data_IF_670877038989
#
_entry.id   IF_670877038989
#
_cell.length_a   1.000
_cell.length_b   1.000
_cell.length_c   1.000
_cell.angle_alpha   90.00
_cell.angle_beta   90.00
_cell.angle_gamma   90.00
#
_symmetry.space_group_name_H-M   'P 1'
#
loop_
_entity.id
_entity.type
_entity.pdbx_description
1 polymer ?
#
# COMPACT_ATOMS: atom_id res chain seq x y z
N UNK A 1 -7.24 5.79 -34.75
CA UNK A 1 -6.40 7.21 -34.95
C UNK A 1 -6.09 8.20 -34.00
N UNK A 2 -4.95 8.16 -33.92
CA UNK A 2 -4.61 8.91 -33.02
C UNK A 2 -4.95 9.70 -32.13
N UNK A 3 -4.73 10.14 -31.04
CA UNK A 3 -5.50 11.48 -30.03
C UNK A 3 -4.94 12.90 -30.42
N UNK A 4 -3.47 12.65 -30.97
CA UNK A 4 -2.95 14.08 -32.09
C UNK A 4 -3.65 14.15 -33.02
N UNK A 5 -2.77 15.73 -33.53
CA UNK A 5 -3.22 16.51 -34.54
C UNK A 5 -3.29 15.69 -36.08
N UNK A 6 -2.31 14.50 -35.78
CA UNK A 6 -1.86 14.10 -36.76
C UNK A 6 -2.84 12.53 -36.86
N UNK A 7 -4.28 13.24 -37.03
CA UNK A 7 -5.50 11.62 -37.05
C UNK A 7 -5.00 10.78 -38.56
N UNK A 8 -4.62 11.71 -39.55
CA UNK A 8 -4.31 11.04 -40.40
C UNK A 8 -3.56 10.02 -41.15
N UNK A 9 -2.57 10.11 -39.76
CA UNK A 9 -1.31 9.02 -39.95
C UNK A 9 -0.01 9.82 -40.41
N UNK A 10 -0.23 11.25 -40.94
CA UNK A 10 1.07 12.30 -41.51
C UNK A 10 1.51 13.59 -40.51
N UNK A 11 2.97 12.85 -41.02
CA UNK A 11 3.53 13.67 -39.81
C UNK A 11 4.89 14.73 -40.32
N UNK A 12 4.76 15.67 -40.60
CA UNK A 12 6.65 15.99 -41.39
C UNK A 12 7.86 15.97 -40.17
N UNK A 13 8.16 14.87 -40.35
CA UNK A 13 10.06 14.26 -39.40
C UNK A 13 11.04 14.79 -39.89
N UNK A 14 11.08 15.11 -41.62
CA UNK A 14 12.54 16.05 -42.19
C UNK A 14 12.07 16.92 -43.06
N UNK A 15 13.25 17.57 -42.94
CA UNK A 15 13.58 18.72 -44.04
C UNK A 15 14.33 18.61 -44.94
N UNK A 16 14.93 18.64 -46.62
CA UNK A 16 16.20 18.97 -47.24
C UNK A 16 16.12 19.87 -48.46
N UNK A 17 17.07 19.80 -48.87
CA UNK A 17 17.47 21.15 -49.64
C UNK A 17 18.43 20.81 -50.58
N UNK A 18 19.09 21.56 -51.48
CA UNK A 18 20.83 21.78 -51.86
C UNK A 18 20.81 23.40 -51.57
N UNK A 19 21.79 23.93 -51.04
CA UNK A 19 22.67 25.07 -50.67
C UNK A 19 22.58 25.70 -51.58
N UNK A 20 22.01 27.33 -51.57
CA UNK A 20 22.51 28.28 -52.21
C UNK A 20 23.77 28.62 -52.85
N UNK A 21 24.26 28.59 -54.52
CA UNK A 21 25.25 28.83 -54.94
C UNK A 21 25.88 29.73 -54.31
N UNK A 22 25.46 30.94 -54.10
CA UNK A 22 25.69 32.41 -53.19
C UNK A 22 25.71 31.95 -51.78
N UNK A 23 25.30 31.59 -50.87
CA UNK A 23 26.09 31.17 -49.77
C UNK A 23 26.92 30.09 -49.32
N UNK A 24 27.29 29.41 -50.66
CA UNK A 24 28.18 28.42 -50.30
C UNK A 24 29.98 28.97 -50.74
N UNK A 25 29.31 30.49 -51.63
CA UNK A 25 30.67 31.03 -52.19
C UNK A 25 31.42 31.86 -50.93
N UNK A 26 30.53 32.11 -49.95
CA UNK A 26 30.91 32.52 -48.57
C UNK A 26 32.27 31.78 -48.09
N UNK A 27 31.96 30.32 -48.01
CA UNK A 27 32.83 29.48 -47.36
C UNK A 27 33.65 28.78 -48.55
N UNK A 28 34.07 29.24 -49.97
CA UNK A 28 34.64 28.85 -51.15
C UNK A 28 34.47 27.17 -51.19
N UNK A 29 33.07 26.98 -51.18
CA UNK A 29 32.93 25.64 -51.74
C UNK A 29 32.19 25.61 -53.13
N UNK A 30 32.82 24.87 -54.17
CA UNK A 30 32.70 25.35 -55.46
C UNK A 30 31.68 23.99 -56.11
N UNK A 31 31.05 23.26 -55.51
CA UNK A 31 30.36 22.12 -55.83
C UNK A 31 28.74 22.28 -54.87
N UNK A 32 27.77 21.65 -55.61
CA UNK A 32 26.50 21.64 -55.04
C UNK A 32 26.69 21.17 -53.73
N UNK A 33 25.86 21.19 -52.90
CA UNK A 33 25.60 20.45 -51.42
C UNK A 33 24.41 20.14 -51.20
N UNK A 34 23.55 18.84 -50.90
CA UNK A 34 22.79 18.81 -50.13
C UNK A 34 22.94 18.62 -49.09
N UNK A 35 21.92 18.71 -48.30
CA UNK A 35 21.61 18.99 -46.91
C UNK A 35 20.36 18.25 -46.76
N UNK A 36 20.05 17.39 -45.87
CA UNK A 36 18.87 16.75 -45.09
C UNK A 36 19.08 16.77 -43.32
N UNK A 37 18.23 17.43 -42.97
CA UNK A 37 18.13 17.78 -41.37
C UNK A 37 16.73 16.83 -40.68
N UNK A 38 17.09 15.99 -39.77
CA UNK A 38 15.60 15.03 -39.17
C UNK A 38 15.64 15.64 -37.94
N UNK A 39 14.79 15.74 -37.46
CA UNK A 39 14.35 16.17 -35.79
C UNK A 39 14.32 14.71 -35.35
N UNK A 40 15.49 14.03 -34.61
CA UNK A 40 15.28 13.50 -33.80
C UNK A 40 14.27 13.13 -32.53
N UNK A 41 14.35 14.30 -31.98
CA UNK A 41 13.23 14.18 -31.12
C UNK A 41 11.43 14.13 -31.48
N UNK A 42 11.12 14.24 -32.69
CA UNK A 42 10.28 14.14 -33.42
C UNK A 42 10.15 12.44 -33.59
N UNK A 43 11.17 11.90 -34.50
CA UNK A 43 10.89 10.85 -34.44
C UNK A 43 10.73 9.76 -33.04
N UNK A 44 11.67 10.20 -32.27
CA UNK A 44 11.78 9.66 -30.59
C UNK A 44 10.30 9.54 -30.10
N UNK A 45 9.38 11.01 -30.24
CA UNK A 45 8.06 11.06 -30.14
C UNK A 45 7.21 10.16 -30.42
N UNK A 46 7.26 9.42 -32.10
CA UNK A 46 6.21 8.73 -32.73
C UNK A 46 6.48 7.38 -32.03
N UNK A 47 8.10 7.09 -31.84
CA UNK A 47 8.64 5.60 -31.99
C UNK A 47 8.16 5.43 -30.22
N UNK A 48 7.83 6.50 -29.54
CA UNK A 48 7.64 5.90 -27.87
C UNK A 48 6.14 6.44 -27.87
N UNK A 49 5.02 6.89 -28.91
CA UNK A 49 3.81 7.12 -28.82
C UNK A 49 3.96 8.37 -27.63
N UNK A 50 4.50 9.17 -27.54
CA UNK A 50 4.66 10.36 -26.59
C UNK A 50 4.17 11.80 -27.50
N UNK A 51 3.41 12.53 -26.73
CA UNK A 51 2.66 13.55 -27.01
C UNK A 51 2.78 14.89 -26.81
N UNK A 52 4.23 14.85 -25.44
CA UNK A 52 4.98 16.20 -25.09
C UNK A 52 6.48 15.79 -25.31
N UNK A 53 7.57 16.20 -25.83
CA UNK A 53 8.82 16.23 -26.07
C UNK A 53 9.80 16.30 -24.81
N UNK A 54 8.87 17.70 -23.93
CA UNK A 54 9.53 18.38 -22.61
C UNK A 54 9.68 16.45 -21.36
N UNK A 55 8.35 15.88 -21.71
CA UNK A 55 8.09 14.21 -20.59
C UNK A 55 8.69 13.71 -21.33
N UNK A 56 9.45 13.26 -22.55
CA UNK A 56 9.74 12.44 -23.47
C UNK A 56 11.79 12.78 -22.74
N UNK A 57 12.25 13.76 -23.16
CA UNK A 57 13.33 14.47 -22.71
C UNK A 57 13.82 14.53 -21.19
N UNK A 58 13.16 15.17 -20.93
CA UNK A 58 13.23 15.52 -19.34
C UNK A 58 12.14 14.77 -18.51
N UNK A 59 12.26 13.35 -18.42
CA UNK A 59 11.25 12.37 -17.34
C UNK A 59 11.67 12.93 -16.01
N UNK A 60 12.28 13.13 -15.41
CA UNK A 60 12.76 13.47 -14.19
C UNK A 60 12.14 14.56 -13.37
N UNK A 61 12.01 15.89 -14.20
CA UNK A 61 11.44 17.27 -14.31
C UNK A 61 9.52 17.11 -14.08
N UNK A 62 9.04 16.23 -14.05
CA UNK A 62 7.36 15.57 -14.12
C UNK A 62 6.89 16.74 -14.85
N UNK A 63 6.95 18.02 -15.74
CA UNK A 63 6.36 18.36 -16.19
C UNK A 63 4.65 18.45 -16.84
N UNK A 64 4.36 16.73 -16.52
CA UNK A 64 3.01 16.50 -16.12
C UNK A 64 3.55 14.85 -15.24
N UNK A 65 2.42 14.93 -14.26
CA UNK A 65 2.15 13.61 -12.90
C UNK A 65 2.27 12.90 -14.11
N UNK A 66 3.34 11.69 -14.26
CA UNK A 66 3.46 10.92 -15.05
C UNK A 66 3.83 9.37 -13.83
N UNK A 67 4.41 10.08 -13.02
CA UNK A 67 5.07 9.13 -12.15
C UNK A 67 3.77 8.36 -11.45
N UNK A 68 3.73 6.65 -12.20
CA UNK A 68 2.22 6.24 -11.65
C UNK A 68 2.98 4.94 -10.72
N UNK A 69 2.32 4.88 -9.58
CA UNK A 69 2.81 3.55 -8.45
C UNK A 69 1.87 2.36 -9.03
N UNK A 70 2.39 1.46 -9.53
CA UNK A 70 1.53 0.30 -9.29
C UNK A 70 0.80 0.01 -8.39
N UNK A 71 -0.30 -1.02 -8.51
CA UNK A 71 -0.84 -1.62 -6.92
C UNK A 71 0.06 -2.31 -6.20
N UNK A 72 0.73 -3.17 -6.72
CA UNK A 72 1.81 -3.28 -6.01
C UNK A 72 3.02 -3.07 -5.41
N UNK A 73 3.46 -1.93 -5.66
CA UNK A 73 4.12 -0.95 -5.06
C UNK A 73 3.43 -0.08 -3.76
N UNK A 74 2.10 0.10 -4.12
CA UNK A 74 1.56 0.64 -2.75
C UNK A 74 1.56 -0.44 -1.62
N UNK A 75 0.84 -1.71 -2.59
CA UNK A 75 0.71 -2.37 -1.44
C UNK A 75 2.17 -3.04 -0.67
N UNK A 76 3.25 -3.01 -1.30
CA UNK A 76 4.83 -3.18 -0.88
C UNK A 76 5.22 -1.97 0.37
N UNK A 77 4.06 -1.00 0.43
CA UNK A 77 4.62 0.13 1.02
C UNK A 77 3.83 0.39 2.63
N UNK A 78 2.74 -0.75 2.13
CA UNK A 78 2.05 -0.90 3.68
C UNK A 78 2.56 -1.58 4.38
N UNK A 79 2.59 -1.21 6.08
CA UNK A 79 3.42 -2.33 6.95
C UNK A 79 2.91 -2.48 8.01
N UNK A 80 3.47 -2.89 9.21
CA UNK A 80 2.66 -2.89 10.48
C UNK A 80 3.84 -2.05 11.78
N UNK A 81 3.70 -1.36 12.27
CA UNK A 81 4.35 -0.27 12.94
C UNK A 81 4.99 -0.97 14.36
N UNK A 82 4.02 -1.38 14.90
CA UNK A 82 4.23 -2.34 16.22
C UNK A 82 4.09 -3.87 15.94
N UNK A 83 5.75 -4.51 16.03
CA UNK A 83 6.36 -5.67 15.68
C UNK A 83 6.61 -6.42 17.11
N UNK A 84 6.43 -7.15 17.89
CA UNK A 84 7.24 -8.02 18.84
C UNK A 84 8.92 -8.21 18.50
N UNK A 85 9.27 -8.19 19.43
CA UNK A 85 10.79 -8.58 19.27
C UNK A 85 11.01 -9.64 19.42
N UNK A 86 10.53 -10.13 20.24
CA UNK A 86 11.47 -11.99 21.41
C UNK A 86 10.51 -12.92 19.98
N UNK A 87 11.46 -13.88 20.39
CA UNK A 87 10.45 -14.79 19.70
C UNK A 87 9.28 -15.43 20.13
N UNK A 88 8.99 -15.06 21.85
CA UNK A 88 8.08 -15.34 22.69
C UNK A 88 6.95 -14.78 21.91
N UNK A 89 7.30 -13.68 22.17
CA UNK A 89 5.95 -12.38 21.60
C UNK A 89 5.61 -13.05 19.79
N UNK A 90 6.34 -13.08 19.23
CA UNK A 90 5.71 -13.94 17.72
C UNK A 90 4.74 -15.12 18.01
N UNK A 91 5.27 -15.94 18.84
CA UNK A 91 4.49 -16.76 19.63
C UNK A 91 3.00 -16.81 19.99
N UNK A 92 3.16 -15.28 20.94
CA UNK A 92 1.81 -14.65 21.18
C UNK A 92 1.05 -14.10 20.10
N UNK A 93 1.24 -13.57 19.52
CA UNK A 93 0.79 -12.84 18.54
C UNK A 93 0.05 -13.75 17.60
N UNK A 94 1.06 -14.97 16.76
CA UNK A 94 0.76 -15.65 16.75
C UNK A 94 -0.60 -17.17 17.21
N UNK A 95 -0.90 -16.74 18.32
CA UNK A 95 -1.56 -17.77 19.37
C UNK A 95 -2.80 -16.62 19.31
N UNK A 96 -2.37 -15.35 19.42
CA UNK A 96 -3.45 -13.99 19.47
C UNK A 96 -4.59 -14.64 18.48
N UNK A 97 -4.06 -14.21 17.06
CA UNK A 97 -4.47 -14.58 15.58
C UNK A 97 -5.44 -15.96 15.59
N UNK A 98 -4.62 -16.93 15.90
CA UNK A 98 -5.45 -18.28 16.01
C UNK A 98 -6.55 -18.44 16.52
N UNK A 99 -6.55 -17.92 18.02
CA UNK A 99 -7.39 -17.56 18.80
C UNK A 99 -8.69 -17.05 17.98
N UNK A 100 -8.24 -15.73 17.52
CA UNK A 100 -9.19 -15.06 16.88
C UNK A 100 -10.22 -15.67 15.69
N UNK A 101 -9.18 -16.41 14.79
CA UNK A 101 -10.04 -17.35 13.74
C UNK A 101 -10.95 -18.38 13.81
N UNK A 102 -10.30 -18.79 15.58
CA UNK A 102 -11.03 -20.38 15.78
C UNK A 102 -12.41 -19.85 16.27
N UNK A 103 -12.42 -18.68 17.70
CA UNK A 103 -13.27 -18.62 18.17
C UNK A 103 -13.60 -17.05 17.81
N UNK A 104 -13.62 -16.51 16.86
CA UNK A 104 -14.07 -14.64 16.53
C UNK A 104 -15.82 -14.49 16.65
N UNK A 105 -15.59 -15.52 15.69
CA UNK A 105 -17.60 -15.58 15.41
C UNK A 105 -18.54 -16.49 17.07
N UNK A 106 -18.05 -16.50 18.13
CA UNK A 106 -18.31 -16.88 19.53
C UNK A 106 -19.35 -15.93 19.78
N UNK A 107 -20.52 -15.93 20.78
CA UNK A 107 -21.72 -15.12 21.07
C UNK A 107 -20.58 -14.59 22.60
N UNK A 108 -20.93 -13.61 23.07
CA UNK A 108 -20.56 -12.48 24.14
C UNK A 108 -21.38 -12.61 25.03
N UNK A 109 -20.93 -12.71 26.42
CA UNK A 109 -19.48 -12.50 27.03
C UNK A 109 -19.05 -13.55 26.94
N UNK A 110 -17.87 -13.24 26.37
CA UNK A 110 -16.78 -14.92 26.06
C UNK A 110 -14.81 -14.60 26.48
N UNK A 111 -14.72 -15.33 26.93
CA UNK A 111 -12.64 -15.32 27.07
C UNK A 111 -12.30 -16.72 26.69
N UNK A 112 -11.35 -16.24 26.36
CA UNK A 112 -10.13 -17.55 25.32
C UNK A 112 -8.77 -17.35 25.56
N UNK A 113 -8.36 -18.27 26.37
CA UNK A 113 -6.85 -18.44 26.36
C UNK A 113 -5.89 -18.27 25.11
N UNK A 114 -5.42 -17.65 24.67
CA UNK A 114 -4.60 -17.51 23.61
C UNK A 114 -3.14 -18.60 23.79
N UNK A 115 -2.73 -18.01 24.83
CA UNK A 115 -1.28 -18.23 25.28
C UNK A 115 -0.81 -17.90 26.91
N UNK A 116 -0.31 -19.25 27.41
CA UNK A 116 -0.05 -19.15 29.02
C UNK A 116 1.60 -19.98 28.78
N UNK A 117 2.77 -18.91 29.46
CA UNK A 117 3.62 -19.56 29.51
C UNK A 117 4.50 -18.15 30.15
N UNK A 118 5.99 -18.53 30.35
CA UNK A 118 7.26 -17.42 30.71
C UNK A 118 7.48 -16.42 29.78
N UNK A 119 7.58 -15.32 30.11
CA UNK A 119 7.72 -14.37 29.82
C UNK A 119 8.50 -13.22 30.37
N UNK A 120 9.83 -12.99 29.84
CA UNK A 120 10.67 -11.87 30.87
C UNK A 120 10.78 -12.16 32.86
N UNK A 121 11.28 -14.06 32.97
CA UNK A 121 11.32 -14.26 33.78
C UNK A 121 9.73 -14.50 34.99
N UNK A 122 8.40 -14.05 33.97
CA UNK A 122 7.16 -13.96 34.80
C UNK A 122 6.43 -15.17 33.78
N UNK A 123 5.22 -15.62 34.70
CA UNK A 123 4.28 -16.37 34.21
C UNK A 123 3.08 -15.36 33.98
N UNK A 124 2.84 -15.68 32.42
CA UNK A 124 1.89 -14.60 31.99
C UNK A 124 0.66 -15.15 31.25
N UNK A 125 -0.56 -14.97 31.86
CA UNK A 125 -1.71 -15.57 31.17
C UNK A 125 -2.31 -14.78 29.72
N UNK A 126 -2.35 -15.24 28.62
CA UNK A 126 -3.04 -13.77 27.62
C UNK A 126 -4.42 -14.66 27.16
N UNK A 127 -5.08 -13.65 27.37
CA UNK A 127 -6.33 -14.02 26.92
C UNK A 127 -7.39 -13.29 25.33
N UNK A 128 -8.09 -13.38 25.12
CA UNK A 128 -9.03 -13.07 23.93
C UNK A 128 -9.99 -12.60 24.72
N UNK A 129 -10.74 -11.38 24.68
CA UNK A 129 -12.31 -11.31 25.53
C UNK A 129 -12.98 -10.55 24.82
N UNK A 130 -14.51 -10.62 25.04
CA UNK A 130 -15.45 -9.77 24.83
C UNK A 130 -16.35 -9.68 26.07
N UNK A 131 -16.42 -8.29 26.68
CA UNK A 131 -17.61 -8.36 27.57
C UNK A 131 -18.92 -8.01 27.48
N UNK A 132 -18.40 -7.11 26.41
CA UNK A 132 -20.09 -6.40 26.12
C UNK A 132 -21.21 -7.67 25.44
N UNK A 133 -22.46 -8.17 25.78
CA UNK A 133 -23.51 -8.81 25.51
C UNK A 133 -23.79 -8.40 24.33
N UNK A 134 -24.08 -9.41 23.48
CA UNK A 134 -25.30 -9.52 22.29
C UNK A 134 -24.24 -8.85 21.42
N UNK A 135 -23.06 -9.44 21.37
CA UNK A 135 -22.44 -9.14 20.06
C UNK A 135 -21.16 -10.49 20.02
N UNK A 136 -20.23 -10.58 19.30
CA UNK A 136 -19.14 -11.62 19.40
C UNK A 136 -17.77 -11.17 19.70
N UNK A 137 -16.90 -12.38 19.70
CA UNK A 137 -15.50 -12.10 20.62
C UNK A 137 -14.91 -11.01 19.22
N UNK A 138 -15.29 -11.17 18.05
CA UNK A 138 -14.24 -10.33 16.73
C UNK A 138 -15.74 -9.67 16.27
N UNK A 139 -15.63 -8.15 16.27
CA UNK A 139 -16.36 -7.19 15.31
C UNK A 139 -16.08 -8.14 13.79
N UNK A 140 -17.25 -7.35 13.16
CA UNK A 140 -17.11 -7.94 11.76
C UNK A 140 -16.12 -7.70 10.63
N UNK A 141 -15.44 -6.23 11.09
CA UNK A 141 -14.09 -6.21 10.20
C UNK A 141 -12.45 -6.52 11.39
N UNK A 142 -13.07 -7.28 11.86
CA UNK A 142 -11.43 -7.73 12.41
C UNK A 142 -10.80 -8.71 11.18
N UNK A 143 -11.43 -9.81 10.65
CA UNK A 143 -10.72 -9.94 9.52
C UNK A 143 -10.53 -9.58 8.14
N UNK A 144 -10.83 -8.18 8.27
CA UNK A 144 -10.84 -7.26 6.32
C UNK A 144 -9.21 -7.56 6.21
N UNK A 145 -8.84 -7.42 5.04
CA UNK A 145 -7.88 -7.43 4.73
C UNK A 145 -7.05 -6.46 3.80
N UNK A 146 -6.34 -5.49 4.09
CA UNK A 146 -5.67 -4.36 3.29
C UNK A 146 -5.34 -4.49 1.73
N UNK A 147 -5.80 -4.26 0.83
CA UNK A 147 -5.60 -4.38 -0.82
C UNK A 147 -5.53 -3.21 -1.21
N UNK A 148 -4.52 -2.91 -2.16
CA UNK A 148 -4.86 -1.66 -3.59
C UNK A 148 -5.38 -2.56 -4.32
N UNK A 149 -6.17 -1.26 -4.62
CA UNK A 149 -6.88 -1.71 -5.84
C UNK A 149 -7.12 -0.52 -6.99
N UNK A 150 -6.93 0.10 -7.85
CA UNK A 150 -7.00 1.02 -9.13
C UNK A 150 -6.29 2.46 -8.20
N UNK A 151 -5.23 2.13 -7.19
CA UNK A 151 -4.62 3.07 -6.81
C UNK A 151 -5.61 3.81 -5.28
N UNK A 152 -6.49 2.79 -5.14
CA UNK A 152 -6.99 3.08 -3.87
C UNK A 152 -6.22 2.35 -2.95
N UNK A 153 -6.69 2.33 -1.29
CA UNK A 153 -5.88 1.71 -0.44
C UNK A 153 -7.28 1.38 0.59
N UNK A 154 -7.92 -0.06 0.35
CA UNK A 154 -9.36 -0.36 0.44
C UNK A 154 -9.04 -1.72 1.87
N UNK A 155 -9.73 -1.39 2.52
CA UNK A 155 -9.68 -2.71 4.25
C UNK A 155 -11.19 -3.33 3.63
N UNK A 156 -10.80 -4.54 3.27
CA UNK A 156 -12.39 -5.30 2.78
C UNK A 156 -12.37 -7.00 3.42
N UNK A 157 -13.29 -7.35 3.73
CA UNK A 157 -13.62 -8.39 3.78
C UNK A 157 -13.86 -9.06 2.81
N UNK A 158 -13.38 -10.65 2.42
CA UNK A 158 -12.80 -11.94 1.76
C UNK A 158 -14.37 -12.28 1.85
N UNK A 159 -15.24 -11.70 0.78
CA UNK A 159 -16.98 -11.73 0.67
C UNK A 159 -16.83 -11.66 -1.50
N UNK A 160 -17.64 -12.54 -1.69
CA UNK A 160 -17.94 -12.46 -3.04
C UNK A 160 -18.61 -11.03 -3.52
N UNK A 161 -18.78 -10.02 -2.81
CA UNK A 161 -19.16 -9.13 -3.23
C UNK A 161 -17.92 -8.01 -3.28
N UNK A 162 -16.68 -8.40 -3.07
CA UNK A 162 -15.27 -7.63 -3.39
C UNK A 162 -14.22 -8.57 -4.48
N UNK A 163 -15.37 -9.80 -4.67
CA UNK A 163 -14.42 -10.45 -5.58
C UNK A 163 -13.08 -9.66 -6.46
N UNK A 164 -13.84 -9.33 -6.95
CA UNK A 164 -13.80 -7.90 -7.78
C UNK A 164 -12.37 -7.11 -7.89
N UNK A 165 -12.07 -6.88 -6.44
CA UNK A 165 -11.01 -6.07 -5.74
C UNK A 165 -9.66 -6.64 -5.32
N UNK A 166 -10.48 -8.37 -4.98
CA UNK A 166 -9.28 -9.32 -4.83
C UNK A 166 -8.39 -9.82 -5.66
N UNK A 167 -9.31 -10.25 -7.25
CA UNK A 167 -8.64 -10.78 -8.32
C UNK A 167 -7.96 -9.46 -8.97
N UNK A 168 -8.20 -8.22 -8.70
CA UNK A 168 -7.52 -7.00 -9.65
C UNK A 168 -6.85 -6.55 -8.89
N UNK A 169 -6.87 -6.45 -7.77
CA UNK A 169 -5.71 -5.66 -6.85
C UNK A 169 -5.36 -6.32 -6.77
N UNK A 170 -3.98 -5.91 -6.04
CA UNK A 170 -2.91 -6.21 -5.29
C UNK A 170 -2.61 -6.45 -3.40
N UNK A 171 -3.20 -7.70 -2.79
CA UNK A 171 -3.40 -7.22 -1.30
C UNK A 171 -2.08 -7.28 -1.00
N UNK A 172 -1.89 -6.46 0.39
CA UNK A 172 -1.29 -5.89 1.44
C UNK A 172 -0.11 -7.43 1.79
N UNK A 173 -1.06 -8.54 2.67
CA UNK A 173 -0.49 -9.83 2.84
C UNK A 173 -1.37 -9.61 4.39
N UNK A 174 -1.82 -8.23 4.91
CA UNK A 174 -1.95 -7.92 6.24
C UNK A 174 -3.68 -7.78 6.97
N UNK A 175 -3.87 -8.60 7.24
CA UNK A 175 -5.19 -8.33 7.90
C UNK A 175 -5.71 -6.97 9.57
N UNK A 176 -6.27 -6.64 9.04
CA UNK A 176 -6.68 -5.82 10.46
C UNK A 176 -6.44 -6.88 12.25
N UNK A 177 -6.59 -8.13 12.12
CA UNK A 177 -6.38 -8.68 13.46
C UNK A 177 -4.90 -8.64 13.31
N UNK A 178 -4.42 -9.31 11.88
CA UNK A 178 -2.32 -9.83 11.89
C UNK A 178 -1.96 -8.20 12.87
N UNK A 179 -2.12 -7.27 12.49
CA UNK A 179 -1.62 -6.33 12.77
C UNK A 179 -2.24 -5.63 14.22
N UNK A 180 -3.21 -5.73 14.68
CA UNK A 180 -3.74 -6.01 15.83
C UNK A 180 -3.46 -6.54 17.20
N UNK A 181 -2.65 -8.24 16.64
CA UNK A 181 -1.93 -9.29 17.50
C UNK A 181 -0.74 -8.78 17.63
N UNK A 182 -0.24 -7.87 16.34
CA UNK A 182 1.53 -7.62 16.29
C UNK A 182 1.42 -6.84 17.52
N UNK A 183 0.47 -5.47 17.59
CA UNK A 183 0.59 -4.65 18.80
C UNK A 183 0.53 -5.18 19.82
N UNK A 184 -0.82 -5.89 20.28
CA UNK A 184 -0.93 -6.55 21.56
C UNK A 184 0.17 -7.10 21.99
N UNK A 185 1.19 -8.24 20.98
CA UNK A 185 2.20 -9.10 21.82
C UNK A 185 2.97 -7.89 21.79
N UNK A 186 3.59 -6.98 21.13
CA UNK A 186 4.51 -5.62 21.51
C UNK A 186 4.41 -5.32 22.87
N UNK A 187 3.01 -4.96 22.93
CA UNK A 187 2.85 -4.08 24.44
C UNK A 187 2.66 -5.36 25.49
N UNK A 188 2.73 -6.24 25.58
CA UNK A 188 2.65 -7.67 26.65
C UNK A 188 4.06 -7.82 26.93
N UNK A 189 5.49 -8.23 25.59
CA UNK A 189 6.53 -8.05 25.28
C UNK A 189 6.83 -6.62 26.89
N UNK A 190 6.94 -5.48 26.89
CA UNK A 190 7.13 -4.27 27.28
C UNK A 190 6.73 -4.29 28.45
N UNK A 191 5.40 -4.85 28.97
CA UNK A 191 4.78 -5.06 30.02
C UNK A 191 5.40 -5.79 30.75
N UNK A 192 5.49 -7.10 30.13
CA UNK A 192 6.38 -8.29 31.19
C UNK A 192 7.30 -7.60 31.72
N UNK A 193 8.01 -6.60 31.08
CA UNK A 193 9.66 -6.73 31.28
C UNK A 193 9.31 -5.69 32.69
N UNK A 194 8.26 -4.41 33.05
CA UNK A 194 7.92 -3.68 34.26
C UNK A 194 7.19 -4.29 35.17
N UNK A 195 6.44 -5.88 34.89
CA UNK A 195 5.70 -6.18 36.10
C UNK A 195 4.27 -6.19 35.97
N UNK A 196 3.58 -5.64 34.70
CA UNK A 196 2.43 -5.09 35.25
C UNK A 196 1.32 -5.74 34.34
N UNK A 197 0.08 -6.37 34.17
CA UNK A 197 -0.74 -6.35 33.09
C UNK A 197 -1.11 -5.76 32.35
N UNK A 198 -1.60 -5.94 30.98
CA UNK A 198 -1.99 -4.74 29.98
C UNK A 198 -3.49 -5.37 29.51
N UNK A 199 -3.78 -4.36 29.09
CA UNK A 199 -5.62 -4.76 28.58
C UNK A 199 -5.56 -3.83 26.64
N UNK A 200 -5.58 -4.68 26.34
CA UNK A 200 -5.48 -3.67 24.75
C UNK A 200 -6.57 -4.16 23.98
N UNK A 201 -7.63 -2.48 23.36
CA UNK A 201 -8.77 -3.12 23.07
C UNK A 201 -8.98 -1.67 21.66
N UNK A 202 -9.12 -2.83 20.89
CA UNK A 202 -9.33 -2.36 18.99
C UNK A 202 -11.18 -2.17 18.87
N UNK A 203 -11.43 -0.94 18.77
CA UNK A 203 -12.98 -0.56 18.95
C UNK A 203 -13.58 -0.34 17.46
N UNK A 204 -13.76 0.67 17.02
CA UNK A 204 -14.25 1.20 15.54
C UNK A 204 -12.82 1.88 14.95
N UNK A 205 -12.48 1.60 13.95
CA UNK A 205 -11.12 2.31 13.32
C UNK A 205 -11.54 3.05 12.60
N UNK A 206 -11.13 4.30 12.17
CA UNK A 206 -11.21 5.47 11.27
C UNK A 206 -10.06 5.86 10.56
N UNK A 207 -8.86 5.28 10.76
CA UNK A 207 -7.40 5.24 10.17
C UNK A 207 -6.85 3.84 10.20
N UNK A 208 -5.89 4.06 9.54
CA UNK A 208 -5.57 2.33 9.62
C UNK A 208 -4.39 2.29 10.87
N UNK A 209 -3.37 3.71 11.06
CA UNK A 209 -2.74 3.50 12.38
C UNK A 209 -3.61 3.09 13.98
N UNK A 210 -4.92 3.07 13.70
CA UNK A 210 -5.86 3.11 15.11
C UNK A 210 -5.76 1.42 14.88
N UNK A 211 -5.32 0.80 14.17
CA UNK A 211 -5.36 -1.17 14.16
C UNK A 211 -3.87 -1.18 13.58
N UNK A 212 -2.55 -0.40 14.10
CA UNK A 212 -1.31 -0.57 13.89
C UNK A 212 -0.94 -1.03 12.19
N UNK A 213 -1.41 -0.52 11.52
CA UNK A 213 -1.48 -0.21 9.92
C UNK A 213 -0.44 1.10 10.03
N UNK A 214 0.77 1.02 8.99
CA UNK A 214 1.55 2.16 8.50
C UNK A 214 1.15 2.42 6.82
N UNK A 215 1.01 3.17 6.50
CA UNK A 215 1.41 3.84 4.64
C UNK A 215 2.28 4.54 4.85
N UNK A 216 3.63 4.05 4.20
CA UNK A 216 3.99 5.29 4.00
C UNK A 216 3.99 6.04 3.15
N UNK A 217 5.05 7.51 3.15
CA UNK A 217 4.33 9.01 3.18
C UNK A 217 4.54 9.42 1.73
N UNK A 218 5.24 8.36 0.93
CA UNK A 218 5.07 8.47 -0.78
C UNK A 218 3.92 8.36 -1.02
N UNK A 219 3.55 7.07 -0.76
CA UNK A 219 2.42 6.80 -1.32
C UNK A 219 1.21 7.53 -0.50
N UNK A 220 1.10 7.96 0.77
CA UNK A 220 0.26 8.78 0.89
C UNK A 220 -0.20 9.90 0.14
N UNK A 221 1.40 10.32 0.19
CA UNK A 221 1.38 11.60 -0.90
C UNK A 221 0.82 11.72 -2.06
N UNK A 222 0.92 10.39 -2.85
CA UNK A 222 0.39 9.78 -4.35
C UNK A 222 -0.82 9.67 -4.23
N UNK A 223 -1.46 8.83 -3.78
CA UNK A 223 -2.47 8.84 -3.19
C UNK A 223 -3.64 10.54 -3.02
N UNK A 224 -3.46 10.97 -2.19
CA UNK A 224 -3.88 12.10 -2.07
C UNK A 224 -3.77 13.32 -3.25
N UNK A 225 -2.65 13.28 -4.16
CA UNK A 225 -2.42 13.86 -5.37
C UNK A 225 -2.91 13.48 -6.28
N UNK A 226 -3.71 12.39 -6.54
CA UNK A 226 -4.39 11.50 -7.43
C UNK A 226 -5.61 11.46 -7.15
N UNK A 227 -6.38 12.17 -6.23
CA UNK A 227 -7.42 12.27 -5.21
C UNK A 227 -8.04 10.67 -5.13
N UNK A 228 -6.86 10.32 -4.93
CA UNK A 228 -7.26 8.48 -4.91
C UNK A 228 -7.45 8.48 -3.31
N UNK A 229 -8.51 7.37 -2.92
CA UNK A 229 -8.81 7.03 -1.41
C UNK A 229 -7.93 6.07 -0.44
N UNK A 230 -7.98 6.34 0.64
CA UNK A 230 -7.37 5.33 1.71
C UNK A 230 -8.80 4.91 2.71
N UNK A 231 -9.51 3.86 2.52
CA UNK A 231 -10.82 3.20 3.02
C UNK A 231 -10.35 1.74 3.72
N UNK A 232 -10.01 2.67 4.85
CA UNK A 232 -9.86 1.00 5.83
C UNK A 232 -10.57 1.24 7.26
N UNK A 233 -11.65 1.63 7.30
CA UNK A 233 -12.53 2.21 8.54
C UNK A 233 -13.56 0.51 8.37
N UNK A 234 -14.09 0.28 9.83
CA UNK A 234 -15.06 -0.61 10.21
C UNK A 234 -14.67 -0.89 11.92
N UNK A 235 -15.98 -1.75 12.26
CA UNK A 235 -16.04 -2.01 13.68
C UNK A 235 -14.97 -3.45 13.62
N UNK A 236 -14.06 -3.69 14.29
CA UNK A 236 -12.92 -4.50 15.03
C UNK A 236 -13.53 -4.98 16.34
N UNK A 237 -14.02 -4.28 16.96
CA UNK A 237 -14.47 -4.75 18.69
C UNK A 237 -13.21 -5.97 19.00
N UNK A 238 -12.30 -5.88 19.76
CA UNK A 238 -11.37 -6.73 20.16
C UNK A 238 -10.28 -6.68 21.36
N UNK A 239 -10.43 -7.20 22.30
CA UNK A 239 -9.67 -7.04 23.02
C UNK A 239 -9.17 -7.90 23.58
N UNK A 240 -7.34 -7.62 24.20
CA UNK A 240 -6.77 -8.95 24.74
C UNK A 240 -6.25 -8.02 26.09
N UNK A 241 -6.34 -9.01 27.05
CA UNK A 241 -6.23 -8.57 28.12
C UNK A 241 -4.66 -9.57 28.78
N UNK A 242 -3.60 -9.68 29.03
CA UNK A 242 -2.70 -10.44 29.73
C UNK A 242 -2.20 -9.94 31.47
N UNK A 243 -2.32 -10.93 32.12
CA UNK A 243 -2.50 -10.97 33.42
C UNK A 243 -1.00 -11.71 34.06
N UNK A 244 -0.19 -11.48 34.54
CA UNK A 244 0.42 -12.24 35.70
C UNK A 244 0.02 -13.16 36.70
N UNK A 245 0.17 -14.40 36.44
CA UNK A 245 0.59 -15.62 37.30
C UNK A 245 1.08 -15.97 38.07
N UNK A 246 0.82 -15.76 39.68
CA UNK A 246 1.73 -15.64 40.92
C UNK A 246 2.27 -16.78 41.01
#
# INVERSE_FOLDING_TARGET
GSKTKYKDGWVEVATFGIYSPSALSQYNIPYPVMNLGMGVERLAMILHDSTDVRALTYPQFQYKTNWVMSDSEIASMIFVEDVPVTETGKEIQAAIVRTCEQYGNTVSPCEFTAWEGELSGKNILVKVIEPEENTKLCGPAAMNEVISYRNDILGLPRTSKWDEAFKNGVSSGIRYIDAFAARCAKEIEEAAKNGSGCEIRARIIKVPSEINIMIDPIVQRYITGLQKKIDTRGPVFTTVRMEIVS
#
